data_IF_649908551998
#
_entry.id   IF_649908551998
#
_cell.length_a   1.000
_cell.length_b   1.000
_cell.length_c   1.000
_cell.angle_alpha   90.00
_cell.angle_beta   90.00
_cell.angle_gamma   90.00
#
_symmetry.space_group_name_H-M   'P 1'
#
loop_
_entity.id
_entity.type
_entity.pdbx_description
1 polymer ?
#
# COMPACT_ATOMS: atom_id res chain seq x y z
N UNK A 1 -23.85 -11.06 5.76
CA UNK A 1 -24.04 -12.31 4.44
C UNK A 1 -22.43 -12.87 5.36
N UNK A 2 -23.19 -13.94 5.28
CA UNK A 2 -22.31 -15.22 5.85
C UNK A 2 -21.52 -15.80 4.47
N UNK A 3 -20.21 -15.37 4.12
CA UNK A 3 -19.23 -15.91 3.18
C UNK A 3 -18.14 -17.32 3.60
N UNK A 4 -18.37 -18.05 3.20
CA UNK A 4 -17.25 -19.53 3.71
C UNK A 4 -16.43 -19.44 2.43
N UNK A 5 -15.05 -19.06 2.61
CA UNK A 5 -14.21 -19.87 2.04
C UNK A 5 -13.63 -21.05 2.53
N UNK A 6 -13.96 -22.12 1.79
CA UNK A 6 -13.45 -23.23 1.80
C UNK A 6 -12.10 -23.86 0.45
N UNK A 7 -11.62 -22.86 0.04
CA UNK A 7 -10.76 -22.71 -0.84
C UNK A 7 -10.26 -21.52 -1.55
N UNK A 8 -9.37 -21.32 -1.10
CA UNK A 8 -8.65 -19.64 -1.24
C UNK A 8 -7.73 -19.64 -2.12
N UNK A 9 -6.88 -20.08 -3.14
CA UNK A 9 -6.01 -20.45 -3.44
C UNK A 9 -6.68 -20.11 -5.03
N UNK A 10 -5.22 -20.15 -5.75
CA UNK A 10 -5.28 -20.42 -7.46
C UNK A 10 -5.59 -21.89 -7.98
N UNK A 11 -5.78 -21.89 -9.24
CA UNK A 11 -6.72 -23.41 -9.90
C UNK A 11 -5.34 -24.07 -9.75
N UNK A 12 -4.01 -23.75 -9.91
CA UNK A 12 -3.06 -24.75 -9.60
C UNK A 12 -3.25 -25.21 -7.68
N UNK A 13 -3.33 -24.59 -7.08
CA UNK A 13 -3.22 -24.22 -5.42
C UNK A 13 -2.28 -23.94 -4.87
N UNK A 14 -2.35 -23.77 -3.68
CA UNK A 14 -1.16 -23.21 -2.79
C UNK A 14 -0.35 -24.16 -1.79
N UNK A 15 0.51 -24.80 -1.95
CA UNK A 15 1.37 -24.77 -3.01
C UNK A 15 1.26 -25.26 -4.62
N UNK A 16 1.41 -24.49 -5.05
CA UNK A 16 1.01 -25.21 -6.65
C UNK A 16 2.26 -26.58 -7.18
N UNK A 17 1.21 -27.59 -7.70
CA UNK A 17 2.41 -28.43 -8.08
C UNK A 17 3.70 -28.36 -8.79
N UNK A 18 5.09 -28.97 -8.47
CA UNK A 18 6.11 -28.74 -9.37
C UNK A 18 6.85 -27.68 -8.76
N UNK A 19 6.04 -26.00 -8.44
CA UNK A 19 6.57 -24.80 -8.29
C UNK A 19 7.91 -25.55 -6.70
N UNK A 20 9.30 -24.74 -7.18
CA UNK A 20 9.93 -24.68 -6.32
C UNK A 20 10.01 -23.71 -5.84
N UNK A 21 9.54 -22.32 -5.67
CA UNK A 21 10.45 -21.10 -5.03
C UNK A 21 9.82 -20.85 -3.66
N UNK A 22 10.17 -20.04 -3.11
CA UNK A 22 10.74 -20.37 -1.40
C UNK A 22 9.14 -20.15 -0.79
N UNK A 23 7.94 -19.80 -1.42
CA UNK A 23 6.81 -19.31 -1.26
C UNK A 23 5.84 -20.81 -0.82
N UNK A 24 5.85 -21.87 -2.20
CA UNK A 24 5.66 -23.36 -2.02
C UNK A 24 6.49 -23.98 -1.19
N UNK A 25 7.60 -23.75 -1.34
CA UNK A 25 8.59 -24.61 -0.69
C UNK A 25 8.85 -24.93 0.74
N UNK A 26 8.17 -23.80 1.82
CA UNK A 26 7.92 -23.39 2.89
C UNK A 26 6.88 -23.72 3.41
N UNK A 27 5.49 -23.64 2.59
CA UNK A 27 4.40 -24.25 3.33
C UNK A 27 4.04 -26.34 3.04
N UNK A 28 4.85 -26.35 1.67
CA UNK A 28 5.13 -27.94 1.54
C UNK A 28 6.07 -28.22 2.67
N UNK A 29 6.98 -27.76 2.96
CA UNK A 29 7.75 -28.14 4.23
C UNK A 29 6.66 -28.13 5.55
N UNK A 30 6.04 -27.45 5.85
CA UNK A 30 4.93 -27.38 6.72
C UNK A 30 3.46 -28.21 6.85
N UNK A 31 3.66 -28.70 5.83
CA UNK A 31 3.01 -29.53 5.62
C UNK A 31 1.06 -29.02 5.26
N UNK A 32 1.46 -27.92 4.96
CA UNK A 32 -0.01 -27.14 4.54
C UNK A 32 0.08 -26.76 3.58
N UNK A 33 -1.51 -26.90 3.00
CA UNK A 33 -1.94 -27.11 1.30
C UNK A 33 -3.67 -25.90 1.66
N UNK A 34 -3.49 -25.14 0.62
CA UNK A 34 -4.54 -24.38 0.69
C UNK A 34 -5.47 -24.91 -0.88
N UNK A 35 -6.75 -25.36 -0.70
CA UNK A 35 -7.47 -25.39 -1.85
C UNK A 35 -7.62 -24.28 -2.85
N UNK A 36 -8.23 -24.76 -3.97
CA UNK A 36 -8.59 -23.49 -5.00
C UNK A 36 -9.97 -22.92 -5.26
N UNK A 37 -9.75 -21.78 -5.21
CA UNK A 37 -11.07 -21.24 -4.88
C UNK A 37 -12.12 -21.58 -5.90
N UNK A 38 -12.86 -22.40 -6.12
CA UNK A 38 -13.76 -22.56 -7.21
C UNK A 38 -15.11 -22.13 -6.76
N UNK A 39 -16.47 -22.03 -7.60
CA UNK A 39 -17.55 -22.33 -7.56
C UNK A 39 -18.03 -22.93 -6.07
N UNK A 40 -17.96 -24.47 -5.98
CA UNK A 40 -18.45 -25.45 -5.17
C UNK A 40 -18.06 -25.28 -4.08
N UNK A 41 -16.83 -24.47 -3.55
CA UNK A 41 -15.95 -24.61 -2.60
C UNK A 41 -16.41 -23.05 -1.77
N UNK A 42 -16.81 -22.03 -2.32
CA UNK A 42 -17.14 -20.86 -2.00
C UNK A 42 -19.11 -20.79 -1.73
N UNK A 43 -18.60 -20.65 -0.61
CA UNK A 43 -20.52 -20.77 -0.02
C UNK A 43 -21.16 -19.55 0.56
N UNK A 44 -22.36 -19.21 -0.20
CA UNK A 44 -23.14 -17.65 0.18
C UNK A 44 -24.48 -17.80 0.88
N UNK A 45 -24.13 -17.65 1.98
CA UNK A 45 -25.45 -18.27 2.73
C UNK A 45 -25.49 -19.85 2.82
N UNK A 46 -24.20 -20.66 2.49
CA UNK A 46 -24.55 -21.67 3.16
C UNK A 46 -24.92 -22.67 1.59
N UNK A 47 -24.98 -22.27 0.35
CA UNK A 47 -25.21 -22.25 -0.43
C UNK A 47 -23.90 -22.11 -1.53
N UNK A 48 -23.38 -23.47 -2.37
CA UNK A 48 -22.12 -22.63 -3.33
C UNK A 48 -22.74 -22.13 -3.86
N UNK A 49 -21.19 -21.29 -4.51
CA UNK A 49 -21.69 -20.35 -5.64
C UNK A 49 -21.71 -20.91 -6.80
N UNK A 50 -21.28 -22.64 -7.20
CA UNK A 50 -21.48 -23.45 -8.15
C UNK A 50 -23.10 -23.42 -8.46
N UNK A 51 -24.35 -23.72 -7.76
CA UNK A 51 -25.85 -23.69 -7.97
C UNK A 51 -26.40 -22.48 -7.29
N UNK A 52 -25.17 -21.01 -7.70
CA UNK A 52 -26.76 -19.95 -7.86
C UNK A 52 -26.27 -19.18 -9.12
N UNK A 53 -27.28 -18.98 -9.45
CA UNK A 53 -27.06 -17.88 -11.21
C UNK A 53 -26.04 -16.83 -11.25
N UNK A 54 -25.41 -17.13 -12.38
CA UNK A 54 -24.67 -15.86 -12.14
C UNK A 54 -24.58 -15.18 -13.61
N UNK A 55 -24.52 -13.71 -13.25
CA UNK A 55 -24.14 -13.17 -14.42
C UNK A 55 -23.11 -12.30 -14.70
N UNK A 56 -22.42 -12.46 -16.11
CA UNK A 56 -21.06 -12.40 -16.21
C UNK A 56 -21.14 -10.80 -15.72
N UNK A 57 -19.65 -10.25 -15.88
CA UNK A 57 -19.04 -9.07 -15.95
C UNK A 57 -17.74 -8.95 -16.59
N UNK A 58 -17.26 -8.43 -17.60
CA UNK A 58 -15.42 -8.46 -18.01
C UNK A 58 -14.84 -8.63 -16.46
N UNK A 59 -13.69 -10.02 -16.64
CA UNK A 59 -12.73 -10.36 -15.67
C UNK A 59 -13.28 -10.85 -14.28
N UNK A 60 -15.13 -11.32 -14.27
CA UNK A 60 -15.44 -12.11 -13.26
C UNK A 60 -16.84 -12.45 -13.46
N UNK A 61 -17.86 -12.31 -12.30
CA UNK A 61 -18.95 -12.89 -12.49
C UNK A 61 -19.73 -12.22 -11.12
N UNK A 62 -20.64 -12.13 -11.58
CA UNK A 62 -22.20 -11.36 -10.00
C UNK A 62 -22.78 -12.69 -9.57
N UNK A 63 -22.83 -12.79 -8.87
CA UNK A 63 -24.02 -13.58 -7.76
C UNK A 63 -24.83 -13.10 -6.95
N UNK A 64 -25.86 -13.43 -7.15
CA UNK A 64 -26.92 -12.96 -5.82
C UNK A 64 -27.31 -13.84 -4.50
N UNK A 65 -26.75 -13.85 -3.45
CA UNK A 65 -26.64 -14.13 -2.42
C UNK A 65 -28.41 -14.18 -1.66
N UNK A 66 -28.17 -14.39 -0.37
CA UNK A 66 -29.84 -14.40 0.60
C UNK A 66 -30.29 -12.99 0.76
N UNK A 67 -31.79 -12.65 0.76
CA UNK A 67 -32.23 -11.46 0.62
C UNK A 67 -31.93 -10.34 -0.68
N UNK A 68 -30.90 -11.24 -2.07
CA UNK A 68 -30.93 -10.30 -3.04
C UNK A 68 -29.58 -9.41 -3.11
N UNK A 69 -28.59 -9.91 -1.64
CA UNK A 69 -27.72 -9.37 -1.64
C UNK A 69 -26.63 -9.50 -2.91
N UNK A 70 -25.78 -8.66 -3.46
CA UNK A 70 -24.67 -8.56 -4.09
C UNK A 70 -23.48 -9.21 -4.13
N UNK A 71 -22.46 -10.38 -4.95
CA UNK A 71 -21.36 -10.71 -4.33
C UNK A 71 -20.59 -10.52 -5.68
N UNK A 72 -19.50 -9.65 -6.17
CA UNK A 72 -18.56 -9.58 -7.28
C UNK A 72 -17.29 -10.87 -6.64
N UNK A 73 -17.39 -11.43 -8.03
CA UNK A 73 -16.64 -12.60 -7.71
C UNK A 73 -15.16 -12.37 -9.47
N UNK A 74 -14.29 -12.26 -9.10
CA UNK A 74 -12.67 -12.94 -9.70
C UNK A 74 -13.26 -13.93 -10.86
N UNK A 75 -12.94 -13.71 -12.17
CA UNK A 75 -12.72 -15.37 -12.57
C UNK A 75 -11.66 -15.68 -12.63
N UNK A 76 -10.38 -15.50 -12.00
CA UNK A 76 -9.40 -16.19 -11.85
C UNK A 76 -8.00 -15.55 -11.65
N UNK A 77 -7.17 -15.91 -11.43
CA UNK A 77 -5.86 -15.01 -11.34
C UNK A 77 -5.51 -14.27 -12.27
N UNK A 78 -5.44 -12.87 -11.85
CA UNK A 78 -5.48 -11.37 -12.62
C UNK A 78 -6.40 -11.09 -13.16
N UNK A 79 -7.59 -11.77 -12.80
CA UNK A 79 -8.54 -11.48 -13.15
C UNK A 79 -9.65 -9.97 -12.33
N UNK A 80 -9.66 -9.14 -13.24
CA UNK A 80 -10.40 -7.59 -12.71
C UNK A 80 -11.41 -7.23 -13.16
N UNK A 81 -12.52 -7.98 -12.39
CA UNK A 81 -14.22 -7.66 -12.38
C UNK A 81 -14.09 -5.99 -12.60
N UNK A 82 -15.04 -5.64 -13.68
CA UNK A 82 -15.16 -4.20 -14.15
C UNK A 82 -17.08 -4.34 -14.15
N UNK A 83 -17.75 -4.43 -13.17
CA UNK A 83 -18.90 -4.21 -13.09
C UNK A 83 -19.22 -3.26 -13.51
N UNK A 84 -20.98 -3.06 -13.76
CA UNK A 84 -21.67 -1.60 -14.31
C UNK A 84 -21.29 -0.63 -13.24
N UNK A 85 -21.50 0.59 -13.63
CA UNK A 85 -21.65 1.89 -12.52
C UNK A 85 -22.95 2.15 -12.11
N UNK A 86 -22.83 2.56 -11.00
CA UNK A 86 -23.83 2.65 -10.08
C UNK A 86 -24.31 1.40 -9.32
N UNK A 87 -23.89 0.53 -9.52
CA UNK A 87 -24.15 -1.01 -8.39
C UNK A 87 -22.78 -0.95 -7.13
N UNK A 88 -23.57 -0.80 -6.33
CA UNK A 88 -22.55 -1.98 -4.88
C UNK A 88 -22.92 -2.65 -4.16
N UNK A 89 -21.94 -3.71 -4.20
CA UNK A 89 -22.14 -5.03 -3.96
C UNK A 89 -21.60 -4.80 -1.94
N UNK A 90 -22.45 -5.96 -1.66
CA UNK A 90 -22.31 -6.50 -0.12
C UNK A 90 -20.92 -7.00 -0.09
N UNK A 91 -20.38 -8.14 -0.81
CA UNK A 91 -19.04 -8.58 -0.62
C UNK A 91 -18.32 -8.43 -2.31
N UNK A 92 -17.20 -8.64 -2.22
CA UNK A 92 -16.17 -8.64 -3.33
C UNK A 92 -14.93 -9.40 -2.80
N UNK A 93 -14.73 -10.39 -4.14
CA UNK A 93 -13.91 -11.75 -3.88
C UNK A 93 -13.16 -11.48 -4.97
N UNK A 94 -12.01 -10.98 -4.62
CA UNK A 94 -10.87 -10.97 -5.47
C UNK A 94 -9.71 -10.97 -5.66
N UNK A 95 -8.81 -11.07 -6.61
CA UNK A 95 -7.00 -11.54 -6.86
C UNK A 95 -6.75 -10.49 -6.08
N UNK A 96 -6.06 -10.21 -4.96
CA UNK A 96 -5.98 -9.47 -4.11
C UNK A 96 -4.18 -9.72 -4.25
N UNK A 97 -3.98 -10.85 -4.25
CA UNK A 97 -2.29 -11.10 -4.57
C UNK A 97 -1.73 -10.39 -5.49
N UNK A 98 -2.61 -10.58 -7.26
CA UNK A 98 -1.96 -9.78 -7.82
C UNK A 98 -2.33 -8.49 -8.01
N UNK A 99 -3.35 -7.98 -8.01
CA UNK A 99 -3.82 -6.42 -8.17
C UNK A 99 -4.54 -5.99 -7.37
N UNK A 100 -3.90 -6.16 -6.09
CA UNK A 100 -4.78 -5.27 -5.06
C UNK A 100 -4.80 -3.56 -5.24
N UNK A 101 -4.77 -2.82 -6.37
CA UNK A 101 -5.14 -1.58 -6.90
C UNK A 101 -6.66 -2.11 -7.35
N UNK A 102 -6.89 -2.65 -7.93
CA UNK A 102 -8.53 -3.14 -8.73
C UNK A 102 -9.35 -2.47 -7.03
N UNK A 103 -9.02 -2.98 -5.94
CA UNK A 103 -9.80 -2.93 -4.59
C UNK A 103 -10.07 -1.42 -4.93
N UNK A 104 -8.84 -0.56 -5.00
CA UNK A 104 -8.53 0.87 -4.85
C UNK A 104 -9.61 1.12 -6.10
N UNK A 105 -9.82 0.71 -7.29
CA UNK A 105 -10.64 1.04 -8.72
C UNK A 105 -12.12 0.93 -7.93
N UNK A 106 -12.67 -0.34 -7.40
CA UNK A 106 -13.91 -0.60 -7.28
C UNK A 106 -14.22 0.06 -6.48
N UNK A 107 -13.77 0.91 -5.52
CA UNK A 107 -13.90 1.64 -4.40
C UNK A 107 -14.60 2.92 -4.74
N UNK A 108 -13.69 3.97 -6.04
CA UNK A 108 -13.61 4.82 -6.22
C UNK A 108 -14.70 5.43 -7.36
N UNK A 109 -15.28 3.60 -7.93
CA UNK A 109 -16.45 3.58 -8.78
C UNK A 109 -17.80 3.33 -7.28
N UNK A 110 -17.37 3.34 -6.32
CA UNK A 110 -18.71 3.15 -5.45
C UNK A 110 -19.28 1.62 -5.74
N UNK A 111 -18.68 0.75 -5.51
CA UNK A 111 -19.05 -0.66 -5.99
C UNK A 111 -18.44 -1.25 -5.08
N UNK A 112 -17.69 -0.66 -4.32
CA UNK A 112 -17.31 -1.37 -3.05
C UNK A 112 -17.16 0.08 -1.89
N UNK A 113 -17.48 -0.28 -0.83
CA UNK A 113 -17.84 0.74 0.14
C UNK A 113 -17.36 0.08 1.45
N UNK A 114 -17.10 0.95 2.90
CA UNK A 114 -17.28 0.49 3.84
C UNK A 114 -17.77 -0.22 4.60
N UNK A 115 -19.01 -0.98 3.99
CA UNK A 115 -19.92 -2.05 4.32
C UNK A 115 -19.51 -3.12 3.22
N UNK A 116 -19.01 -3.03 2.26
CA UNK A 116 -18.88 -3.91 1.68
C UNK A 116 -17.67 -5.26 2.34
N UNK A 117 -18.08 -6.47 2.30
CA UNK A 117 -17.49 -7.43 2.66
C UNK A 117 -16.53 -7.61 1.35
N UNK A 118 -14.93 -7.83 1.94
CA UNK A 118 -13.80 -8.30 1.22
C UNK A 118 -13.74 -9.41 1.83
N UNK A 119 -12.60 -10.12 0.66
CA UNK A 119 -11.71 -11.43 0.71
C UNK A 119 -10.78 -11.80 -0.41
N UNK A 120 -9.82 -11.83 -0.30
CA UNK A 120 -8.90 -12.68 -1.23
C UNK A 120 -9.39 -13.85 -1.48
N UNK A 121 -9.04 -14.01 -3.25
CA UNK A 121 -9.33 -15.71 -3.74
C UNK A 121 -8.38 -15.57 -4.56
N UNK A 122 -8.08 -16.71 -5.24
CA UNK A 122 -6.86 -17.40 -6.36
C UNK A 122 -5.79 -16.57 -5.80
N UNK A 123 -5.45 -16.77 -4.58
CA UNK A 123 -3.97 -16.80 -3.64
C UNK A 123 -3.24 -17.77 -4.22
N UNK A 124 -1.73 -17.72 -4.64
CA UNK A 124 -1.20 -18.47 -5.01
C UNK A 124 0.36 -18.03 -4.45
N UNK A 125 1.80 -18.49 -5.17
CA UNK A 125 2.81 -18.66 -4.47
C UNK A 125 3.61 -16.46 -4.77
N UNK A 126 2.70 -16.13 -5.29
CA UNK A 126 2.76 -14.38 -5.66
C UNK A 126 3.17 -14.08 -4.18
N UNK A 127 2.60 -14.37 -2.83
CA UNK A 127 2.39 -13.88 -1.85
C UNK A 127 3.41 -14.96 -0.96
N UNK A 128 4.64 -14.97 -0.17
CA UNK A 128 5.39 -15.55 0.12
C UNK A 128 5.33 -16.24 1.49
N UNK A 129 4.00 -16.06 1.90
CA UNK A 129 3.41 -16.79 3.06
C UNK A 129 1.78 -16.40 3.26
N UNK A 130 1.05 -17.12 4.13
CA UNK A 130 0.03 -16.63 4.43
C UNK A 130 -0.16 -15.65 5.72
N UNK A 131 0.82 -15.65 6.24
CA UNK A 131 1.08 -14.07 7.22
C UNK A 131 1.24 -13.33 6.65
N UNK A 132 1.57 -13.27 5.20
CA UNK A 132 1.58 -12.01 4.37
C UNK A 132 0.40 -11.81 4.17
N UNK A 133 -0.47 -12.38 3.62
CA UNK A 133 -1.81 -12.17 3.11
C UNK A 133 -2.65 -11.81 3.91
N UNK A 134 -2.29 -12.22 5.09
CA UNK A 134 -3.46 -11.22 6.29
C UNK A 134 -2.86 -10.05 6.94
N UNK A 135 -1.54 -10.02 6.79
CA UNK A 135 -1.16 -8.42 7.03
C UNK A 135 -1.79 -7.48 6.07
N UNK A 136 -1.78 -7.63 4.85
CA UNK A 136 -1.81 -6.68 3.57
C UNK A 136 -3.09 -6.56 3.13
N UNK A 137 -3.93 -7.77 3.79
CA UNK A 137 -5.66 -7.61 4.23
C UNK A 137 -6.08 -6.94 5.15
N UNK A 138 -4.64 -6.50 6.10
CA UNK A 138 -5.06 -5.61 7.91
C UNK A 138 -5.18 -4.58 7.14
N UNK A 139 -4.10 -4.05 5.83
CA UNK A 139 -4.28 -2.43 5.39
C UNK A 139 -5.36 -2.03 4.44
N UNK A 140 -5.81 -3.09 3.59
CA UNK A 140 -6.67 -2.95 2.75
C UNK A 140 -8.44 -2.91 3.24
N UNK A 141 -8.47 -3.57 4.56
CA UNK A 141 -9.35 -3.63 5.22
C UNK A 141 -9.76 -2.15 6.51
N UNK A 142 -8.73 -1.28 6.58
CA UNK A 142 -8.83 -0.46 7.16
C UNK A 142 -9.45 0.60 6.91
N UNK A 143 -10.05 1.61 6.75
CA UNK A 143 -10.75 2.96 6.90
C UNK A 143 -9.61 3.52 5.90
N UNK A 144 -10.27 3.95 4.46
CA UNK A 144 -9.44 4.53 3.72
C UNK A 144 -9.10 6.24 3.99
N UNK A 145 -10.20 6.75 5.15
CA UNK A 145 -9.51 7.75 5.62
C UNK A 145 -8.94 7.97 6.77
N UNK A 146 -8.42 9.18 7.17
CA UNK A 146 -7.64 9.50 8.47
C UNK A 146 -8.49 10.13 9.39
N UNK A 147 -7.71 10.17 10.58
CA UNK A 147 -6.02 10.09 10.64
C UNK A 147 -5.64 8.84 10.67
N UNK A 148 -4.38 8.46 10.04
CA UNK A 148 -3.64 7.20 10.62
C UNK A 148 -2.09 6.94 9.51
N UNK A 149 -1.00 7.49 10.42
CA UNK A 149 0.62 7.74 9.90
C UNK A 149 1.57 6.63 10.13
N UNK A 150 1.44 6.24 8.88
CA UNK A 150 2.90 5.07 8.93
C UNK A 150 4.17 5.90 8.56
N UNK A 151 5.36 5.26 9.05
CA UNK A 151 6.38 6.02 8.48
C UNK A 151 7.19 4.43 8.28
N UNK A 152 7.58 4.16 7.03
CA UNK A 152 8.34 3.43 6.54
C UNK A 152 9.92 3.81 6.01
N UNK A 153 10.68 3.19 7.16
CA UNK A 153 11.96 3.43 6.95
C UNK A 153 13.30 2.77 6.16
N UNK A 154 14.19 2.99 5.61
CA UNK A 154 15.03 1.77 4.86
C UNK A 154 15.78 2.40 4.39
N UNK A 155 16.95 1.97 3.52
CA UNK A 155 17.77 2.39 2.94
C UNK A 155 17.00 2.52 1.07
N UNK A 156 18.13 2.82 0.63
CA UNK A 156 18.04 2.97 -0.93
C UNK A 156 17.85 1.51 -1.53
N UNK A 157 16.91 1.82 -2.46
CA UNK A 157 16.40 0.29 -3.01
C UNK A 157 16.30 -0.74 -2.22
N UNK A 158 15.67 -0.31 -1.03
CA UNK A 158 15.05 -1.56 0.23
C UNK A 158 13.85 -1.77 0.21
N UNK A 159 12.64 -1.40 -1.07
CA UNK A 159 11.40 -1.62 -1.41
C UNK A 159 10.26 -0.33 -0.95
N UNK A 160 10.94 0.12 0.05
CA UNK A 160 10.20 0.89 0.84
C UNK A 160 9.06 1.65 0.02
N UNK A 161 9.42 2.18 -0.67
CA UNK A 161 8.40 2.36 -1.69
C UNK A 161 7.46 1.91 -2.45
N UNK A 162 7.57 0.97 -2.64
CA UNK A 162 6.93 -0.63 -3.31
C UNK A 162 5.63 -1.03 -2.08
N UNK A 163 6.79 -0.84 -0.86
CA UNK A 163 5.52 -1.00 0.70
C UNK A 163 4.70 -0.04 0.57
N UNK A 164 5.00 1.36 0.50
CA UNK A 164 4.22 2.27 0.94
C UNK A 164 2.83 2.49 -0.42
N UNK A 165 3.22 2.38 -1.51
CA UNK A 165 2.72 1.98 -2.44
C UNK A 165 1.17 0.88 -2.46
N UNK A 166 2.05 -0.52 -1.91
CA UNK A 166 1.33 -1.37 -1.55
C UNK A 166 0.35 -1.15 -0.23
N UNK A 167 0.18 -0.65 0.95
CA UNK A 167 -0.59 -0.23 1.81
C UNK A 167 -1.46 1.21 1.33
N UNK A 168 -1.40 1.28 0.43
CA UNK A 168 -2.38 2.56 -0.39
C UNK A 168 -3.05 1.94 -1.15
N UNK A 169 -2.66 0.45 -1.82
CA UNK A 169 -3.12 0.19 -3.32
C UNK A 169 -4.51 0.20 -3.03
N UNK A 170 -5.25 -0.55 -2.16
CA UNK A 170 -6.63 -0.63 -1.51
C UNK A 170 -7.71 0.68 -2.06
N UNK A 171 -6.83 2.11 -1.66
CA UNK A 171 -7.52 3.59 -1.51
C UNK A 171 -8.29 3.89 -2.70
N UNK A 172 -9.18 4.72 -2.76
CA UNK A 172 -10.02 5.05 -4.29
C UNK A 172 -9.20 6.11 -4.51
N UNK A 173 -8.86 7.04 -3.81
CA UNK A 173 -7.70 8.49 -4.35
C UNK A 173 -6.52 8.62 -3.58
N UNK A 174 -5.50 9.09 -4.00
CA UNK A 174 -4.40 8.52 -3.25
C UNK A 174 -3.54 10.13 -3.87
N UNK A 175 -3.27 10.75 -2.82
CA UNK A 175 -2.16 11.92 -3.36
C UNK A 175 -0.76 11.30 -3.42
N UNK A 176 -0.35 11.13 -4.18
CA UNK A 176 1.19 11.15 -4.25
C UNK A 176 2.53 12.40 -4.13
N UNK A 177 3.10 12.77 -3.58
CA UNK A 177 3.88 13.55 -2.93
C UNK A 177 5.40 13.28 -3.19
N UNK A 178 5.71 13.60 -4.32
CA UNK A 178 7.48 13.81 -4.85
C UNK A 178 7.80 15.18 -3.99
N UNK A 179 8.70 14.76 -3.27
CA UNK A 179 9.28 16.00 -2.55
C UNK A 179 10.84 16.41 -2.98
N UNK A 180 11.02 16.15 -4.34
CA UNK A 180 12.27 16.32 -4.39
C UNK A 180 12.38 17.66 -4.86
N UNK A 181 13.09 18.46 -5.47
CA UNK A 181 13.85 19.57 -6.09
C UNK A 181 13.24 19.92 -6.96
N UNK A 182 12.73 21.13 -6.96
CA UNK A 182 11.44 21.21 -8.49
C UNK A 182 12.22 22.17 -9.42
N UNK A 183 12.57 21.00 -10.74
CA UNK A 183 13.23 21.09 -12.14
C UNK A 183 14.27 20.32 -11.99
N UNK A 184 14.59 19.25 -10.89
CA UNK A 184 15.44 18.71 -11.09
C UNK A 184 16.36 17.71 -12.44
N UNK A 185 17.29 17.24 -12.40
CA UNK A 185 18.07 16.74 -13.27
C UNK A 185 17.29 15.53 -13.96
N UNK A 186 17.34 14.86 -14.93
CA UNK A 186 17.14 14.16 -16.34
C UNK A 186 16.80 12.63 -15.23
N UNK A 187 17.55 12.20 -14.48
CA UNK A 187 17.91 11.04 -13.51
C UNK A 187 15.98 11.21 -12.40
N UNK A 188 16.06 12.63 -11.96
CA UNK A 188 15.14 12.54 -11.25
C UNK A 188 13.47 12.69 -11.33
N UNK A 189 13.56 13.13 -12.59
CA UNK A 189 12.63 13.29 -14.05
C UNK A 189 12.38 11.78 -14.32
N UNK A 190 13.18 11.32 -14.37
CA UNK A 190 12.94 9.34 -14.88
C UNK A 190 12.54 8.79 -13.12
N UNK A 191 13.06 9.02 -12.35
CA UNK A 191 12.50 8.26 -11.39
C UNK A 191 11.54 8.53 -10.87
N UNK A 192 10.74 9.97 -11.04
CA UNK A 192 9.11 10.14 -10.95
C UNK A 192 8.38 9.59 -11.74
N UNK A 193 8.55 9.51 -13.36
CA UNK A 193 7.96 8.97 -14.36
C UNK A 193 7.46 7.51 -14.50
N UNK A 194 9.04 6.51 -13.78
CA UNK A 194 9.11 5.52 -13.26
C UNK A 194 8.12 4.77 -12.44
N UNK A 195 8.29 5.96 -11.26
CA UNK A 195 6.82 5.75 -9.94
C UNK A 195 5.38 6.10 -10.68
N UNK A 196 5.63 7.05 -11.29
CA UNK A 196 4.07 7.32 -11.92
C UNK A 196 3.81 6.31 -12.92
N UNK A 197 4.43 5.77 -13.62
CA UNK A 197 4.01 3.96 -14.22
C UNK A 197 3.98 3.38 -13.85
N UNK A 198 4.23 3.17 -12.49
CA UNK A 198 4.12 1.49 -11.73
C UNK A 198 2.85 1.60 -10.84
N UNK A 199 1.79 3.36 -10.72
CA UNK A 199 0.98 3.23 -10.01
C UNK A 199 -0.41 3.27 -10.55
N UNK A 200 -1.31 3.23 -10.13
CA UNK A 200 -2.82 3.42 -10.88
C UNK A 200 -2.83 4.79 -11.45
N UNK A 201 -3.65 5.10 -12.61
CA UNK A 201 -3.51 5.95 -13.36
C UNK A 201 -3.98 7.28 -13.14
N UNK A 202 -5.23 6.94 -11.75
CA UNK A 202 -6.23 8.39 -10.95
C UNK A 202 -5.65 8.26 -10.30
N UNK A 203 -4.06 7.94 -9.54
CA UNK A 203 -3.61 9.15 -8.58
C UNK A 203 -3.40 9.89 -8.93
N UNK A 204 -3.35 11.05 -8.03
CA UNK A 204 -2.90 12.28 -8.33
C UNK A 204 -1.18 12.44 -7.66
N UNK A 205 -0.44 13.24 -8.68
CA UNK A 205 1.45 13.49 -8.38
C UNK A 205 0.97 14.95 -8.25
N UNK A 206 1.33 15.24 -7.07
CA UNK A 206 2.37 16.54 -7.12
C UNK A 206 3.62 16.38 -6.74
N UNK A 207 4.57 17.57 -7.26
CA UNK A 207 5.89 17.24 -6.94
C UNK A 207 5.91 19.02 -6.20
N UNK A 208 6.32 18.98 -5.24
CA UNK A 208 6.53 20.49 -4.06
C UNK A 208 7.23 19.80 -2.86
N UNK A 209 8.20 20.90 -2.67
CA UNK A 209 9.01 20.88 -0.92
C UNK A 209 7.69 21.44 0.11
N UNK A 210 6.59 22.06 -0.24
CA UNK A 210 5.41 22.68 0.47
C UNK A 210 4.94 21.22 1.12
N UNK A 211 5.41 20.50 1.90
CA UNK A 211 4.94 18.69 2.37
C UNK A 211 3.33 19.67 3.94
N UNK A 212 4.36 20.22 4.32
CA UNK A 212 3.48 21.09 5.71
C UNK A 212 2.46 21.39 5.65
N UNK A 213 2.20 22.25 4.23
CA UNK A 213 0.46 22.98 3.68
C UNK A 213 0.26 21.46 2.76
N UNK A 214 0.41 20.59 1.99
CA UNK A 214 0.16 19.41 1.95
C UNK A 214 -0.54 18.23 3.10
N UNK A 215 0.40 18.46 4.35
CA UNK A 215 -0.32 17.73 5.45
C UNK A 215 -1.59 18.41 6.21
N UNK A 216 -1.47 20.00 5.86
CA UNK A 216 -2.73 20.80 6.65
C UNK A 216 -4.00 20.56 5.54
N UNK A 217 -3.41 20.34 4.76
CA UNK A 217 -5.02 19.99 3.62
C UNK A 217 -5.39 19.37 3.47
N UNK A 218 -4.46 17.88 3.68
CA UNK A 218 -5.35 16.98 2.92
C UNK A 218 -6.21 15.93 3.53
N UNK A 219 -7.41 15.73 2.56
CA UNK A 219 -8.34 14.76 3.24
C UNK A 219 -8.52 13.60 2.47
N UNK A 220 -7.98 12.45 2.83
CA UNK A 220 -8.23 10.89 2.58
C UNK A 220 -6.74 10.57 2.49
N UNK A 221 -6.22 9.81 1.44
CA UNK A 221 -4.74 9.17 1.31
C UNK A 221 -3.72 10.19 0.56
N UNK A 222 -2.69 10.21 1.14
CA UNK A 222 -1.26 10.61 1.13
C UNK A 222 -0.11 9.90 1.08
N UNK A 223 0.22 9.87 -0.26
CA UNK A 223 2.18 9.04 -0.39
C UNK A 223 3.09 10.09 -0.02
N UNK A 224 3.67 9.99 0.92
CA UNK A 224 5.14 11.09 0.51
C UNK A 224 6.14 10.42 0.27
N UNK A 225 7.17 10.82 -0.78
CA UNK A 225 8.48 10.27 -1.14
C UNK A 225 9.30 11.56 -1.94
N UNK A 226 10.20 11.47 -0.96
CA UNK A 226 10.79 10.69 0.28
C UNK A 226 11.06 11.60 1.20
N UNK A 227 11.33 11.34 2.53
CA UNK A 227 11.68 12.82 3.54
C UNK A 227 12.86 13.29 3.75
N UNK A 228 14.02 12.29 3.32
CA UNK A 228 15.19 12.56 3.00
C UNK A 228 15.54 13.73 1.80
N UNK A 229 14.59 13.66 0.86
CA UNK A 229 14.83 14.45 -0.12
C UNK A 229 13.60 16.11 0.12
N UNK A 230 13.17 15.78 0.83
CA UNK A 230 12.10 16.67 1.03
C UNK A 230 13.11 17.65 2.20
N UNK A 231 14.29 16.76 3.22
CA UNK A 231 14.82 17.82 4.13
C UNK A 231 15.97 18.02 2.89
N UNK A 232 16.53 17.61 2.69
CA UNK A 232 17.45 17.98 1.37
C UNK A 232 17.00 19.56 0.72
N UNK A 233 15.99 19.91 0.24
CA UNK A 233 15.73 20.86 -0.20
C UNK A 233 15.34 21.67 0.89
N UNK A 234 14.87 21.37 1.99
CA UNK A 234 14.41 22.49 2.81
C UNK A 234 15.85 23.35 3.74
N UNK A 235 16.81 22.18 3.56
CA UNK A 235 18.54 22.79 4.18
C UNK A 235 18.97 23.76 2.96
N UNK A 236 18.63 23.05 1.63
CA UNK A 236 19.19 24.24 0.18
C UNK A 236 18.09 25.48 0.69
N UNK A 237 16.99 25.84 1.02
CA UNK A 237 16.01 26.82 0.85
C UNK A 237 16.16 27.57 2.27
N UNK A 238 17.12 27.13 2.93
CA UNK A 238 17.23 27.77 4.18
C UNK A 238 18.97 28.16 4.35
N UNK A 239 19.78 27.63 3.34
CA UNK A 239 21.35 27.42 3.91
C UNK A 239 21.87 26.96 4.50
N UNK A 240 20.98 25.62 5.41
CA UNK A 240 21.04 24.82 6.52
C UNK A 240 22.34 23.79 6.07
N UNK A 241 23.19 23.60 5.05
CA UNK A 241 24.10 23.27 4.41
C UNK A 241 25.34 24.04 5.12
N UNK A 242 25.54 25.28 5.64
CA UNK A 242 26.37 26.15 6.04
C UNK A 242 26.26 25.53 7.71
N UNK A 243 24.78 26.37 7.77
CA UNK A 243 24.35 26.43 9.42
C UNK A 243 23.17 25.33 9.74
N UNK A 244 23.01 24.42 9.98
CA UNK A 244 21.78 23.42 10.26
C UNK A 244 21.15 23.57 11.52
N UNK A 245 21.12 24.66 12.13
CA UNK A 245 20.48 25.75 13.05
C UNK A 245 19.32 26.08 11.82
N UNK A 246 19.59 26.78 10.76
CA UNK A 246 18.79 27.63 9.84
C UNK A 246 17.67 26.56 9.84
N UNK A 247 17.78 25.30 9.24
CA UNK A 247 16.48 24.55 8.91
C UNK A 247 15.36 23.88 10.53
N UNK A 248 15.46 24.34 11.73
CA UNK A 248 15.07 23.79 12.80
C UNK A 248 13.71 24.40 12.23
N UNK A 249 13.29 25.53 12.70
CA UNK A 249 11.72 26.02 11.68
C UNK A 249 10.78 25.25 11.42
N UNK A 250 11.64 24.64 10.25
CA UNK A 250 10.84 24.37 8.99
C UNK A 250 10.87 22.22 9.50
N UNK A 251 11.95 22.00 10.61
CA UNK A 251 11.58 20.57 10.87
C UNK A 251 10.33 20.92 11.86
N UNK A 252 10.12 21.76 12.66
CA UNK A 252 9.33 21.75 13.64
C UNK A 252 7.85 21.89 13.09
N UNK A 253 7.76 22.79 11.76
CA UNK A 253 6.43 23.28 11.30
C UNK A 253 6.19 21.59 10.09
N UNK A 254 6.58 20.17 9.79
CA UNK A 254 6.55 19.56 9.59
C UNK A 254 5.76 18.11 10.64
N UNK A 255 6.86 18.73 11.48
CA UNK A 255 6.27 17.81 12.92
C UNK A 255 5.45 18.32 12.94
N UNK A 256 4.63 19.33 13.34
CA UNK A 256 3.38 19.89 13.88
C UNK A 256 2.36 19.65 12.56
N UNK A 257 2.29 19.66 11.60
CA UNK A 257 1.54 19.28 9.90
C UNK A 257 1.75 17.90 10.44
N UNK A 258 2.40 17.17 10.31
CA UNK A 258 2.52 15.72 10.65
C UNK A 258 1.21 15.32 11.75
N UNK A 259 1.63 15.82 13.06
CA UNK A 259 0.97 15.42 13.94
C UNK A 259 -0.51 15.78 13.93
N UNK A 260 -0.66 17.08 13.29
CA UNK A 260 -2.19 17.32 12.99
C UNK A 260 -2.95 16.78 11.83
N UNK A 261 -2.47 16.39 10.90
CA UNK A 261 -2.83 16.10 9.82
C UNK A 261 -4.51 14.72 9.86
N UNK A 262 -5.42 14.89 9.62
CA UNK A 262 -6.68 14.27 9.20
C UNK A 262 -6.77 12.98 7.75
N UNK A 263 -5.00 13.35 7.34
CA UNK A 263 -5.13 12.26 6.61
C UNK A 263 -4.80 11.12 6.54
N UNK A 264 -4.70 10.08 5.57
CA UNK A 264 -4.34 8.63 5.84
C UNK A 264 -2.90 9.02 5.34
N UNK A 265 -1.74 8.74 5.89
CA UNK A 265 -0.51 9.45 5.13
C UNK A 265 0.55 8.04 5.21
N UNK A 266 1.14 8.32 4.44
CA UNK A 266 2.23 6.96 4.56
C UNK A 266 3.52 7.82 3.83
N UNK A 267 4.79 7.82 4.79
CA UNK A 267 5.42 8.48 4.27
C UNK A 267 7.04 7.15 4.23
N UNK A 268 7.66 7.64 2.78
CA UNK A 268 8.83 7.04 2.95
C UNK A 268 10.16 7.71 3.69
N UNK A 269 11.34 7.19 4.52
CA UNK A 269 12.85 8.02 4.53
C UNK A 269 13.63 7.03 4.44
N UNK A 270 15.07 7.39 4.49
CA UNK A 270 16.03 7.04 3.81
C UNK A 270 16.05 6.60 5.58
N UNK A 271 16.89 5.29 6.23
CA UNK A 271 17.79 5.13 6.49
C UNK A 271 19.27 5.38 6.75
N UNK A 272 20.10 6.13 6.83
CA UNK A 272 21.66 6.70 6.80
C UNK A 272 22.00 6.45 8.01
N UNK A 273 21.60 6.53 8.93
CA UNK A 273 22.44 6.00 10.92
C UNK A 273 23.41 4.70 10.36
N UNK A 274 22.80 3.37 9.41
CA UNK A 274 23.32 2.28 9.02
C UNK A 274 24.29 2.33 8.31
N UNK A 275 24.47 3.37 7.95
CA UNK A 275 25.84 3.75 6.67
C UNK A 275 27.81 4.55 7.60
N UNK A 276 27.98 3.84 6.55
CA UNK A 276 29.58 4.77 7.05
C UNK A 276 29.14 6.35 7.32
N UNK A 277 29.45 6.79 8.68
CA UNK A 277 29.84 7.84 8.98
C UNK A 277 30.29 8.61 7.94
N UNK A 278 29.25 9.98 7.64
CA UNK A 278 30.14 10.84 6.54
C UNK A 278 31.54 11.39 6.24
N UNK A 279 32.52 11.53 5.73
CA UNK A 279 33.76 12.45 5.89
C UNK A 279 33.47 14.06 6.14
N UNK A 280 32.38 14.60 5.15
CA UNK A 280 32.08 15.94 5.42
C UNK A 280 31.21 16.52 6.35
N UNK A 281 31.82 17.38 6.74
CA UNK A 281 30.52 18.43 8.47
C UNK A 281 29.32 18.40 7.21
N UNK A 282 29.18 19.19 5.90
CA UNK A 282 27.65 18.97 5.26
C UNK A 282 27.23 17.69 5.26
N UNK A 283 27.60 16.48 5.47
CA UNK A 283 26.89 15.28 5.10
C UNK A 283 26.20 14.56 6.36
N UNK A 284 27.92 15.44 7.50
CA UNK A 284 27.07 14.62 8.66
C UNK A 284 26.05 14.91 9.73
N UNK A 285 25.72 16.36 9.36
CA UNK A 285 24.96 17.37 9.63
C UNK A 285 23.40 17.12 8.68
N UNK A 286 23.58 16.51 7.64
CA UNK A 286 22.25 16.07 6.82
C UNK A 286 21.88 14.76 7.71
N UNK A 287 23.14 13.73 8.05
CA UNK A 287 22.71 12.65 8.63
C UNK A 287 22.14 12.47 10.06
N UNK A 288 22.34 13.45 10.71
CA UNK A 288 22.05 13.72 12.50
C UNK A 288 21.08 14.30 12.24
N UNK A 289 20.16 15.19 11.34
CA UNK A 289 18.99 15.79 10.87
C UNK A 289 18.20 14.86 10.64
N UNK A 290 18.65 14.11 9.42
CA UNK A 290 17.46 13.46 9.68
C UNK A 290 17.05 12.33 10.33
N UNK A 291 17.87 11.80 10.76
CA UNK A 291 17.80 10.77 11.68
C UNK A 291 17.03 11.08 13.23
N UNK A 292 17.47 12.46 13.46
CA UNK A 292 16.37 12.87 14.39
C UNK A 292 15.08 13.03 13.79
N UNK A 293 14.75 13.68 12.73
CA UNK A 293 13.16 14.08 12.42
C UNK A 293 12.78 12.48 12.14
N UNK A 294 13.28 11.64 11.29
CA UNK A 294 12.89 10.07 11.94
C UNK A 294 12.14 9.86 13.10
N UNK A 295 13.33 10.04 14.29
CA UNK A 295 12.68 9.50 15.50
C UNK A 295 11.43 10.40 15.67
N UNK A 296 11.49 11.88 15.37
CA UNK A 296 10.08 12.71 15.60
C UNK A 296 9.23 12.44 14.88
N UNK A 297 8.91 12.29 13.92
CA UNK A 297 8.48 11.57 13.08
C UNK A 297 7.53 9.87 13.09
N UNK A 298 8.78 9.34 13.44
CA UNK A 298 8.13 8.43 13.86
C UNK A 298 6.98 7.94 15.58
N UNK A 299 7.86 8.92 16.41
CA UNK A 299 7.00 9.03 17.45
C UNK A 299 5.52 9.27 17.44
N UNK A 300 5.39 10.19 16.57
CA UNK A 300 3.92 10.82 16.20
C UNK A 300 3.04 9.78 15.13
N UNK A 301 3.68 8.83 14.88
CA UNK A 301 3.28 7.66 13.90
C UNK A 301 2.62 6.74 14.46
N UNK A 302 1.27 6.11 14.05
CA UNK A 302 0.28 4.92 15.00
C UNK A 302 1.49 3.48 14.01
N UNK A 303 2.24 3.54 13.12
CA UNK A 303 2.86 2.49 12.38
C UNK A 303 4.37 3.14 12.14
N UNK A 304 5.41 2.53 12.52
CA UNK A 304 6.61 2.48 11.79
C UNK A 304 7.40 1.11 11.71
N UNK A 305 7.88 1.30 10.56
CA UNK A 305 8.55 -0.28 9.71
C UNK A 305 9.97 0.15 9.43
N UNK A 306 10.90 -0.73 9.47
CA UNK A 306 12.32 -0.95 8.57
C UNK A 306 12.00 -1.99 7.66
N UNK A 307 12.25 -1.09 6.33
CA UNK A 307 12.05 -2.04 4.86
C UNK A 307 13.90 -2.69 4.41
N UNK A 308 13.57 -3.73 4.36
CA UNK A 308 14.85 -4.35 4.33
C UNK A 308 15.31 -5.52 3.17
N UNK A 309 15.57 -5.19 1.75
CA UNK A 309 15.17 -6.55 0.90
C UNK A 309 14.10 -6.74 0.55
N UNK A 310 12.78 -5.62 0.65
CA UNK A 310 11.33 -6.03 0.31
C UNK A 310 11.11 -6.28 1.21
N UNK A 311 11.42 -6.57 2.58
CA UNK A 311 11.07 -7.57 3.77
C UNK A 311 10.38 -6.05 4.78
N UNK A 312 9.66 -6.40 5.76
CA UNK A 312 8.93 -5.74 6.45
C UNK A 312 9.38 -5.93 7.84
N UNK A 313 9.78 -5.10 8.85
CA UNK A 313 10.36 -5.04 10.25
C UNK A 313 9.34 -3.98 11.21
N UNK A 314 8.11 -4.55 11.70
CA UNK A 314 7.47 -3.50 12.64
C UNK A 314 8.23 -2.80 13.62
N UNK A 315 8.23 -1.71 13.83
CA UNK A 315 8.89 -1.28 15.11
C UNK A 315 8.18 -1.43 16.13
N UNK A 316 8.45 -1.50 17.37
CA UNK A 316 7.18 -1.40 18.43
C UNK A 316 8.03 -0.23 19.59
#
# INVERSE_FOLDING_TARGET
MNIELRGIAAPDGWPAPDCRCASCSRLRAAGVRYEPATPDRILVGGVPLADRPRTGVPGGYEVRGPRGRRVLVAAGPGALPEPTGGVEYDAALLDLAGSPEHLGRLRRLGAVTSRTEVAAVHVDHRLPSPAELERRMAFWKQPQDGPHRTLLLGGTRSGKSAEAELRLAACAEVRYVATGPSGGDPEWRERVAAHRRRRPAWWETAETTDLAGVLASATGAVLVDGIGTWLAAAMDDTAAWDDPSLVQPRLDELVSAWRGTRARVVAVSEEVGLSLVPVTPPGRAFGDLLGRLNQRLAAESEEAALVVAGRVVELR
#
